data_IF_464444221286
#
_entry.id   IF_464444221286
#
_cell.length_a   1.000
_cell.length_b   1.000
_cell.length_c   1.000
_cell.angle_alpha   90.00
_cell.angle_beta   90.00
_cell.angle_gamma   90.00
#
_symmetry.space_group_name_H-M   'P 1'
#
loop_
_entity.id
_entity.type
_entity.pdbx_description
1 polymer ?
#
# COMPACT_ATOMS: atom_id res chain seq x y z
N UNK A 1 9.60 11.53 -5.60
CA UNK A 1 8.83 12.72 -5.40
C UNK A 1 8.32 12.71 -5.63
N UNK A 2 6.79 13.02 -5.94
CA UNK A 2 6.19 13.96 -7.12
C UNK A 2 5.54 15.32 -5.94
N UNK A 3 5.56 16.91 -6.11
CA UNK A 3 4.80 17.89 -5.45
C UNK A 3 3.73 18.49 -6.04
N UNK A 4 2.82 18.88 -5.38
CA UNK A 4 1.51 19.45 -6.42
C UNK A 4 0.52 20.15 -5.58
N UNK A 5 -0.13 21.35 -6.17
CA UNK A 5 -0.80 22.34 -5.29
C UNK A 5 -2.24 21.94 -6.34
N UNK A 6 -3.04 22.24 -5.40
CA UNK A 6 -4.66 21.94 -6.32
C UNK A 6 -4.86 23.41 -7.22
N UNK A 7 -5.43 23.60 -8.31
CA UNK A 7 -5.59 24.52 -8.99
C UNK A 7 -6.05 25.61 -8.51
N UNK A 8 -6.54 25.42 -7.42
CA UNK A 8 -6.91 26.85 -6.49
C UNK A 8 -5.99 27.39 -5.33
N UNK A 9 -5.23 26.62 -5.29
CA UNK A 9 -3.79 27.02 -4.59
C UNK A 9 -3.98 26.09 -3.16
N UNK A 10 -5.08 25.69 -2.52
CA UNK A 10 -5.64 26.07 -1.55
C UNK A 10 -4.71 24.64 -0.90
N UNK A 11 -4.53 23.04 -1.77
CA UNK A 11 -4.03 22.46 -0.76
C UNK A 11 -2.65 22.04 -1.50
N UNK A 12 -1.77 21.71 -0.37
CA UNK A 12 -0.54 21.56 -1.16
C UNK A 12 -0.12 19.33 -0.91
N UNK A 13 0.27 19.25 -1.82
CA UNK A 13 0.44 17.74 -2.02
C UNK A 13 1.93 17.04 -2.16
N UNK A 14 2.51 15.91 -0.81
CA UNK A 14 3.46 15.37 -1.67
C UNK A 14 3.26 13.64 -1.72
N UNK A 15 3.69 13.36 -3.10
CA UNK A 15 2.95 12.06 -3.22
C UNK A 15 4.94 11.33 -3.16
N UNK A 16 5.12 10.32 -2.56
CA UNK A 16 6.00 9.17 -2.94
C UNK A 16 5.18 7.77 -3.39
N UNK A 17 6.05 7.13 -4.35
CA UNK A 17 5.36 5.73 -5.42
C UNK A 17 6.70 4.70 -5.00
N UNK A 18 6.78 3.68 -4.14
CA UNK A 18 7.52 2.86 -3.66
C UNK A 18 6.94 1.83 -5.08
N UNK A 19 8.03 1.22 -5.34
CA UNK A 19 7.72 -0.38 -6.44
C UNK A 19 9.06 -0.90 -5.86
N UNK A 20 8.90 -2.34 -5.65
CA UNK A 20 10.11 -3.28 -4.82
C UNK A 20 9.83 -3.84 -6.65
N UNK A 21 10.99 -5.25 -6.24
CA UNK A 21 10.84 -6.13 -7.40
C UNK A 21 9.57 -7.33 -6.92
N UNK A 22 9.09 -8.05 -7.90
CA UNK A 22 7.48 -8.82 -7.55
C UNK A 22 7.50 -9.91 -8.14
N UNK A 23 8.02 -11.36 -8.04
CA UNK A 23 7.71 -12.17 -8.86
C UNK A 23 5.84 -12.84 -8.12
N UNK A 24 5.04 -11.76 -7.56
CA UNK A 24 3.73 -12.39 -7.29
C UNK A 24 2.29 -11.92 -7.67
N UNK A 25 2.37 -10.28 -7.34
CA UNK A 25 1.44 -9.68 -7.74
C UNK A 25 1.84 -8.08 -7.97
N UNK A 26 0.89 -7.40 -8.42
CA UNK A 26 1.53 -5.74 -8.52
C UNK A 26 1.51 -5.06 -7.44
N UNK A 27 1.82 -5.19 -6.55
CA UNK A 27 1.90 -4.20 -5.33
C UNK A 27 2.81 -2.50 -5.45
N UNK A 28 2.26 -1.86 -4.95
CA UNK A 28 2.56 -0.72 -5.14
C UNK A 28 2.62 0.41 -3.78
N UNK A 29 3.22 0.85 -3.10
CA UNK A 29 2.89 1.59 -1.75
C UNK A 29 3.09 2.90 -2.14
N UNK A 30 1.85 3.97 -2.05
CA UNK A 30 1.73 5.65 -2.16
C UNK A 30 2.07 5.76 -0.90
N UNK A 31 2.83 6.78 -0.34
CA UNK A 31 3.01 7.48 1.01
C UNK A 31 2.39 9.02 0.42
N UNK A 32 1.16 9.54 0.61
CA UNK A 32 0.34 10.86 0.43
C UNK A 32 0.56 11.85 1.79
N UNK A 33 1.03 13.03 1.28
CA UNK A 33 1.08 13.78 2.50
C UNK A 33 -0.05 15.07 1.68
N UNK A 34 -0.90 15.87 2.47
CA UNK A 34 -1.65 17.05 2.28
C UNK A 34 -1.36 17.87 3.12
N UNK A 35 -1.27 19.05 3.30
CA UNK A 35 -2.00 20.13 3.99
C UNK A 35 -2.75 21.29 3.57
N UNK A 36 -3.55 21.90 4.23
CA UNK A 36 -4.58 22.77 3.60
C UNK A 36 -4.25 23.96 4.02
N UNK A 37 -3.58 25.17 2.77
CA UNK A 37 -3.20 26.22 3.26
C UNK A 37 -4.19 27.40 3.56
N UNK A 38 -5.78 26.54 2.83
CA UNK A 38 -6.73 27.92 3.15
C UNK A 38 -7.55 27.04 3.76
N UNK A 39 -8.91 27.51 4.26
CA UNK A 39 -10.24 26.74 4.32
C UNK A 39 -10.35 26.35 2.95
N UNK A 40 -11.17 24.95 3.16
CA UNK A 40 -11.08 24.34 2.18
C UNK A 40 -12.93 23.57 2.15
N UNK A 41 -14.09 24.45 1.54
CA UNK A 41 -15.17 23.81 1.88
C UNK A 41 -15.23 22.78 0.40
N UNK A 42 -15.55 21.24 0.81
CA UNK A 42 -15.61 20.25 -0.28
C UNK A 42 -17.52 19.73 -0.69
N UNK A 43 -17.72 19.32 -1.92
CA UNK A 43 -18.67 18.40 -2.04
C UNK A 43 -17.94 17.25 -1.93
N UNK A 44 -17.02 16.97 -2.25
CA UNK A 44 -16.00 15.42 -2.43
C UNK A 44 -14.62 15.36 -2.41
N UNK A 45 -14.23 14.70 -1.45
CA UNK A 45 -12.88 14.70 -1.39
C UNK A 45 -12.46 13.51 -0.99
N UNK A 46 -11.55 12.99 -1.99
CA UNK A 46 -10.80 11.39 -1.52
C UNK A 46 -9.33 11.81 -1.67
N UNK A 47 -8.62 11.45 -0.83
CA UNK A 47 -6.75 11.76 -1.03
C UNK A 47 -6.20 10.04 -1.51
N UNK A 48 -7.26 9.12 -2.14
CA UNK A 48 -6.80 8.38 -2.42
C UNK A 48 -8.22 7.68 -3.48
N UNK A 49 -7.70 7.29 -4.40
CA UNK A 49 -9.00 6.81 -5.57
C UNK A 49 -8.21 5.35 -6.14
N UNK A 50 -9.26 4.39 -6.20
CA UNK A 50 -8.93 3.02 -7.03
C UNK A 50 -10.17 2.89 -7.67
N UNK A 51 -10.14 2.59 -9.36
CA UNK A 51 -11.25 2.83 -9.89
C UNK A 51 -11.61 4.15 -10.33
N UNK A 52 -11.58 4.68 -12.09
CA UNK A 52 -11.78 6.08 -12.37
C UNK A 52 -12.64 6.39 -12.19
N UNK A 53 -13.30 7.92 -12.33
CA UNK A 53 -14.32 8.53 -12.63
C UNK A 53 -14.68 8.16 -13.98
N UNK A 54 -13.97 8.03 -14.64
CA UNK A 54 -14.15 8.15 -16.25
C UNK A 54 -13.31 7.22 -16.62
N UNK A 55 -13.54 6.67 -17.99
CA UNK A 55 -12.93 5.31 -17.86
C UNK A 55 -12.97 3.83 -17.14
N UNK A 56 -14.16 4.00 -16.13
CA UNK A 56 -14.37 3.18 -15.22
C UNK A 56 -15.40 1.91 -15.79
N UNK A 57 -14.32 1.28 -16.72
CA UNK A 57 -14.61 0.44 -17.92
C UNK A 57 -14.23 -1.10 -17.10
N UNK A 58 -13.65 -1.59 -16.07
CA UNK A 58 -13.57 -2.84 -15.64
C UNK A 58 -14.54 -4.11 -15.32
N UNK A 59 -15.55 -3.24 -15.39
CA UNK A 59 -17.27 -4.01 -14.78
C UNK A 59 -16.83 -4.82 -14.11
N UNK A 60 -16.60 -4.03 -12.53
CA UNK A 60 -16.61 -4.73 -11.33
C UNK A 60 -18.03 -5.28 -10.92
N UNK A 61 -18.25 -6.39 -10.60
CA UNK A 61 -19.77 -6.62 -10.17
C UNK A 61 -19.61 -6.19 -9.00
N UNK A 62 -18.81 -6.89 -8.15
CA UNK A 62 -18.63 -7.35 -6.20
C UNK A 62 -17.54 -6.04 -5.69
N UNK A 63 -17.84 -5.40 -4.75
CA UNK A 63 -17.49 -4.46 -3.75
C UNK A 63 -17.29 -5.56 -2.14
N UNK A 64 -16.43 -5.05 -1.83
CA UNK A 64 -16.18 -5.50 -0.46
C UNK A 64 -14.88 -4.60 0.09
N UNK A 65 -15.46 -4.95 1.90
CA UNK A 65 -14.22 -3.69 2.19
C UNK A 65 -13.84 -4.67 3.75
N UNK A 66 -12.59 -4.56 4.78
CA UNK A 66 -12.76 -5.10 5.43
C UNK A 66 -11.61 -4.62 6.36
N UNK A 67 -11.11 -5.87 6.99
CA UNK A 67 -9.15 -5.68 7.91
C UNK A 67 -8.85 -6.76 7.76
N UNK A 68 -7.39 -7.36 8.34
CA UNK A 68 -6.98 -8.68 8.40
C UNK A 68 -7.95 -9.69 9.04
N UNK A 69 -8.33 -9.06 9.99
CA UNK A 69 -9.07 -10.32 10.36
C UNK A 69 -10.69 -10.64 9.66
N UNK A 70 -11.24 -9.97 8.96
CA UNK A 70 -12.50 -9.87 8.47
C UNK A 70 -13.06 -9.20 7.30
N UNK A 71 -13.76 -9.51 6.74
CA UNK A 71 -14.72 -9.42 5.35
C UNK A 71 -15.54 -8.40 6.36
N UNK A 72 -15.62 -6.95 6.45
CA UNK A 72 -16.57 -6.89 7.80
C UNK A 72 -18.08 -6.49 6.60
N UNK A 73 -18.04 -6.12 4.72
CA UNK A 73 -18.97 -6.32 4.22
C UNK A 73 -18.55 -6.62 3.00
N UNK A 74 -19.28 -6.94 2.25
CA UNK A 74 -19.38 -7.53 0.93
C UNK A 74 -21.10 -7.36 0.38
N UNK A 75 -20.85 -6.61 -0.66
CA UNK A 75 -22.18 -6.23 -1.74
C UNK A 75 -21.89 -6.63 -2.86
N UNK A 76 -23.03 -6.99 -4.02
CA UNK A 76 -23.13 -6.46 -5.63
C UNK A 76 -23.08 -4.87 -6.00
N UNK A 77 -22.92 -4.72 -6.76
CA UNK A 77 -22.53 -3.58 -7.10
C UNK A 77 -23.94 -3.55 -8.40
N UNK A 78 -24.89 -2.61 -8.18
CA UNK A 78 -26.19 -2.40 -8.81
C UNK A 78 -25.54 -1.34 -10.23
N UNK A 79 -26.60 -2.39 -10.93
CA UNK A 79 -26.68 -1.75 -12.13
C UNK A 79 -27.04 0.05 -12.09
N UNK A 80 -26.81 1.13 -12.13
CA UNK A 80 -27.00 2.42 -11.93
C UNK A 80 -26.62 3.41 -13.30
N UNK A 81 -28.04 4.07 -13.83
CA UNK A 81 -27.41 5.10 -15.05
C UNK A 81 -27.16 6.40 -14.54
N UNK A 82 -26.35 6.45 -13.15
CA UNK A 82 -25.96 7.64 -12.56
C UNK A 82 -24.49 7.17 -11.81
N UNK A 83 -23.76 8.39 -11.93
CA UNK A 83 -22.33 9.17 -11.27
C UNK A 83 -22.90 9.59 -10.09
N UNK A 84 -22.16 9.57 -9.01
CA UNK A 84 -21.88 9.90 -7.52
C UNK A 84 -22.20 9.50 -6.34
N UNK A 85 -22.04 9.63 -5.53
CA UNK A 85 -22.59 9.19 -4.07
C UNK A 85 -24.23 8.54 -4.07
N UNK A 86 -24.42 7.58 -3.96
CA UNK A 86 -26.30 6.94 -4.15
C UNK A 86 -26.62 7.54 -3.07
N UNK A 87 -26.29 7.67 -1.56
CA UNK A 87 -26.77 8.07 -0.25
C UNK A 87 -25.46 8.83 0.38
N UNK A 88 -25.88 9.19 1.47
CA UNK A 88 -25.27 9.92 2.81
C UNK A 88 -24.71 8.72 3.11
N UNK A 89 -24.98 7.73 3.04
CA UNK A 89 -24.63 6.33 4.23
C UNK A 89 -23.42 5.56 3.36
N UNK A 90 -22.98 6.24 2.17
CA UNK A 90 -21.63 5.48 0.72
C UNK A 90 -20.76 6.56 1.26
N UNK A 91 -20.72 7.12 2.65
CA UNK A 91 -19.24 8.61 3.12
C UNK A 91 -19.17 8.52 4.10
N UNK A 92 -18.00 8.37 4.39
CA UNK A 92 -17.16 8.85 5.69
C UNK A 92 -17.21 7.23 6.03
N UNK A 93 -17.53 5.86 5.52
CA UNK A 93 -17.75 4.59 6.55
C UNK A 93 -16.14 4.66 6.88
N UNK A 94 -15.93 4.39 8.02
CA UNK A 94 -14.69 4.24 9.06
C UNK A 94 -14.63 2.76 8.60
N UNK A 95 -13.03 2.68 8.28
CA UNK A 95 -12.59 1.45 7.91
C UNK A 95 -11.74 1.14 9.81
N UNK A 96 -12.43 0.05 10.60
CA UNK A 96 -12.01 -0.45 11.86
C UNK A 96 -11.31 -1.56 12.02
N UNK A 97 -9.97 -1.83 12.56
CA UNK A 97 -9.14 -3.07 12.75
C UNK A 97 -7.81 -2.41 12.09
N UNK A 98 -6.74 -3.70 12.41
CA UNK A 98 -5.45 -3.61 11.48
C UNK A 98 -5.70 -4.10 10.25
N UNK A 99 -4.40 -3.16 9.78
CA UNK A 99 -4.57 -3.32 7.84
C UNK A 99 -6.20 -3.26 7.44
N UNK A 100 -7.13 -1.83 7.13
CA UNK A 100 -8.11 -1.98 6.81
C UNK A 100 -8.38 -2.15 4.71
N UNK A 101 -9.28 -2.56 4.50
CA UNK A 101 -8.92 -2.56 2.91
C UNK A 101 -9.93 -2.81 2.42
N UNK A 102 -10.41 -2.31 1.01
CA UNK A 102 -11.04 -2.23 -0.02
C UNK A 102 -11.03 -3.08 -1.31
N UNK A 103 -12.04 -3.60 -1.84
CA UNK A 103 -11.45 -4.39 -3.18
C UNK A 103 -12.76 -4.24 -4.51
N UNK A 104 -12.50 -4.11 -5.18
CA UNK A 104 -13.44 -4.52 -6.55
C UNK A 104 -12.85 -5.77 -7.12
N UNK A 105 -14.07 -6.40 -7.99
CA UNK A 105 -13.71 -7.75 -8.00
C UNK A 105 -15.17 -8.39 -9.19
N UNK A 106 -14.28 -9.39 -9.32
CA UNK A 106 -15.30 -10.45 -10.31
C UNK A 106 -16.08 -9.65 -10.65
N UNK A 107 -14.68 -8.70 -12.15
CA UNK A 107 -15.00 -8.40 -13.60
C UNK A 107 -15.78 -9.30 -14.33
N UNK A 108 -16.89 -8.78 -15.24
CA UNK A 108 -17.48 -9.10 -16.27
C UNK A 108 -17.57 -8.65 -17.37
N UNK A 109 -15.97 -7.92 -17.38
CA UNK A 109 -15.87 -7.53 -19.25
C UNK A 109 -15.87 -8.51 -19.93
N UNK A 110 -15.81 -8.64 -21.40
CA UNK A 110 -16.07 -9.67 -22.12
C UNK A 110 -15.53 -8.34 -23.55
N UNK A 111 -15.22 -7.50 -23.69
CA UNK A 111 -15.16 -6.78 -24.52
C UNK A 111 -13.86 -6.13 -25.02
N UNK A 112 -12.85 -6.41 -25.62
CA UNK A 112 -11.44 -6.52 -26.25
C UNK A 112 -10.85 -7.13 -26.62
N UNK A 113 -9.46 -7.22 -27.22
CA UNK A 113 -8.47 -8.47 -27.09
C UNK A 113 -7.55 -7.94 -25.94
N UNK A 114 -7.85 -7.24 -24.79
CA UNK A 114 -7.11 -7.34 -23.67
C UNK A 114 -7.34 -8.25 -22.75
N UNK A 115 -6.18 -8.93 -22.13
CA UNK A 115 -6.28 -9.61 -21.18
C UNK A 115 -6.56 -8.92 -20.07
N UNK A 116 -6.60 -7.43 -20.01
CA UNK A 116 -6.99 -6.86 -18.54
C UNK A 116 -8.09 -7.06 -17.53
N UNK A 117 -8.94 -7.66 -18.39
CA UNK A 117 -10.28 -8.11 -17.88
C UNK A 117 -10.35 -9.26 -16.99
N UNK A 118 -9.15 -9.74 -16.40
CA UNK A 118 -9.14 -10.86 -15.37
C UNK A 118 -8.23 -10.21 -14.29
N UNK A 119 -7.87 -8.60 -13.58
CA UNK A 119 -7.44 -8.89 -12.14
C UNK A 119 -9.01 -7.57 -11.78
N UNK A 120 -8.78 -8.03 -10.19
CA UNK A 120 -9.25 -7.77 -8.99
C UNK A 120 -8.22 -6.30 -8.26
N UNK A 121 -9.06 -5.34 -8.16
CA UNK A 121 -7.94 -4.32 -7.81
C UNK A 121 -8.61 -4.00 -6.38
N UNK A 122 -7.68 -3.49 -5.52
CA UNK A 122 -7.52 -2.70 -3.99
C UNK A 122 -7.05 -2.13 -3.43
N UNK A 123 -7.32 -1.55 -2.45
CA UNK A 123 -6.08 -0.85 -1.65
C UNK A 123 -5.84 -1.39 0.01
N UNK A 124 -5.03 -1.36 0.40
CA UNK A 124 -5.12 -1.33 2.30
C UNK A 124 -4.48 -0.31 2.85
N UNK A 125 -5.08 0.55 3.54
CA UNK A 125 -4.11 1.53 4.46
C UNK A 125 -3.63 0.72 5.52
N UNK A 126 -1.90 0.89 5.46
CA UNK A 126 -1.16 0.95 6.07
C UNK A 126 -0.72 1.80 7.64
N UNK A 127 -1.04 3.00 7.47
CA UNK A 127 -1.29 3.64 8.04
C UNK A 127 -1.44 5.33 7.67
N UNK A 128 -2.81 5.88 8.80
CA UNK A 128 -3.65 6.76 8.36
C UNK A 128 -3.08 7.80 9.41
N UNK A 129 -3.03 9.02 9.73
CA UNK A 129 -2.77 9.97 10.48
C UNK A 129 -3.66 11.48 9.95
N UNK A 130 -4.63 12.27 10.30
CA UNK A 130 -4.96 13.29 10.01
C UNK A 130 -5.03 13.87 11.34
N UNK A 131 -4.68 15.86 10.93
CA UNK A 131 -4.97 16.68 12.42
C UNK A 131 -6.00 17.47 11.43
N UNK A 132 -7.12 17.73 11.55
CA UNK A 132 -8.15 18.55 11.08
C UNK A 132 -8.61 19.42 11.87
N UNK A 133 -8.09 20.52 11.97
CA UNK A 133 -8.62 21.79 12.70
C UNK A 133 -7.76 21.56 14.16
N UNK A 134 -8.63 20.57 15.07
CA UNK A 134 -8.14 20.69 16.49
C UNK A 134 -8.43 19.24 17.24
N UNK A 135 -8.84 18.23 15.84
CA UNK A 135 -9.19 16.80 15.94
C UNK A 135 -8.17 15.87 15.21
N UNK A 136 -7.49 14.99 16.10
CA UNK A 136 -6.55 14.18 15.49
C UNK A 136 -7.63 12.63 15.26
N UNK A 137 -7.61 12.73 13.84
CA UNK A 137 -8.21 11.03 13.09
C UNK A 137 -7.17 10.56 12.87
N UNK A 138 -7.27 9.19 13.32
CA UNK A 138 -6.40 7.84 12.81
C UNK A 138 -6.94 6.74 12.47
N UNK A 139 -8.28 6.51 12.62
CA UNK A 139 -9.40 5.93 11.76
C UNK A 139 -9.43 6.39 9.96
N UNK A 140 -8.81 5.47 9.68
CA UNK A 140 -9.00 5.71 7.78
C UNK A 140 -10.86 5.85 7.43
N UNK A 141 -10.98 6.24 6.58
CA UNK A 141 -12.69 6.31 6.25
C UNK A 141 -12.78 6.17 4.80
N UNK A 142 -13.38 5.71 4.21
CA UNK A 142 -13.87 5.38 2.58
C UNK A 142 -15.30 6.14 2.49
N UNK A 143 -15.24 6.70 1.10
CA UNK A 143 -16.53 7.15 0.52
C UNK A 143 -16.64 5.45 -0.79
N UNK A 144 -17.66 5.33 -1.25
CA UNK A 144 -18.13 4.47 -2.47
C UNK A 144 -18.61 5.69 -3.32
N UNK A 145 -18.43 5.64 -4.61
CA UNK A 145 -18.43 6.41 -5.49
C UNK A 145 -19.42 5.42 -6.89
N UNK A 146 -20.22 5.96 -7.26
CA UNK A 146 -20.61 5.54 -8.08
C UNK A 146 -20.12 6.23 -9.48
N UNK A 147 -19.75 5.09 -10.80
CA UNK A 147 -19.21 5.27 -11.76
C UNK A 147 -20.06 4.86 -13.06
N UNK A 148 -20.26 5.57 -14.44
CA UNK A 148 -21.51 5.55 -15.28
C UNK A 148 -20.61 6.30 -16.45
N UNK A 149 -19.65 5.38 -16.77
CA UNK A 149 -18.78 6.00 -18.31
C UNK A 149 -18.13 4.22 -18.66
N UNK A 150 -19.25 3.88 -19.74
CA UNK A 150 -18.61 2.81 -20.46
C UNK A 150 -19.03 1.14 -19.93
N UNK A 151 -19.27 1.63 -18.75
CA UNK A 151 -20.58 0.29 -17.38
C UNK A 151 -20.58 1.40 -15.98
N UNK A 152 -20.95 0.41 -15.61
CA UNK A 152 -21.67 0.56 -14.29
C UNK A 152 -20.13 -0.03 -13.23
N UNK A 153 -19.94 0.82 -12.39
CA UNK A 153 -18.87 0.29 -11.46
C UNK A 153 -18.79 1.40 -10.34
N UNK A 154 -18.56 0.94 -9.12
CA UNK A 154 -18.08 1.35 -7.86
C UNK A 154 -16.39 1.94 -7.80
N UNK A 155 -16.31 3.11 -7.56
CA UNK A 155 -14.81 3.74 -7.03
C UNK A 155 -15.04 3.64 -5.38
N UNK A 156 -13.82 3.40 -4.91
CA UNK A 156 -13.35 3.28 -3.56
C UNK A 156 -12.02 4.46 -3.25
N UNK A 157 -12.78 5.72 -2.11
CA UNK A 157 -11.87 6.82 -2.04
C UNK A 157 -11.65 6.58 -0.58
N UNK A 158 -10.21 7.10 -0.33
CA UNK A 158 -9.59 7.16 0.96
C UNK A 158 -10.31 8.76 1.16
N UNK A 159 -11.05 9.04 2.36
CA UNK A 159 -11.45 10.13 2.78
C UNK A 159 -11.35 10.67 4.43
N UNK A 160 -12.40 11.31 4.78
CA UNK A 160 -12.38 11.37 6.85
C UNK A 160 -13.78 11.50 6.71
N UNK A 161 -14.38 11.39 7.83
CA UNK A 161 -15.86 11.23 8.25
C UNK A 161 -16.75 12.07 7.60
N UNK A 162 -17.84 11.54 7.19
CA UNK A 162 -18.81 13.17 6.54
C UNK A 162 -20.07 13.44 7.70
N UNK A 163 -19.74 14.32 7.93
CA UNK A 163 -20.69 15.45 8.52
C UNK A 163 -21.47 16.39 7.50
N UNK A 164 -23.06 16.42 6.79
CA UNK A 164 -23.33 17.37 5.74
C UNK A 164 -23.92 18.71 6.33
N UNK A 165 -23.17 18.86 7.55
CA UNK A 165 -23.38 19.89 8.10
C UNK A 165 -22.60 20.94 8.46
N UNK A 166 -21.10 20.01 8.29
CA UNK A 166 -19.70 20.71 8.39
C UNK A 166 -18.91 20.17 7.15
N UNK A 167 -18.83 20.52 6.10
CA UNK A 167 -18.01 19.83 4.82
C UNK A 167 -16.98 21.34 4.83
N UNK A 168 -16.28 22.01 5.68
CA UNK A 168 -15.48 22.25 5.37
C UNK A 168 -13.82 21.98 6.63
N UNK A 169 -12.60 21.72 5.75
CA UNK A 169 -11.32 21.37 6.07
C UNK A 169 -10.78 22.55 6.63
N UNK A 170 -10.32 23.49 7.72
CA UNK A 170 -9.72 24.19 8.45
C UNK A 170 -8.54 24.40 7.79
N UNK A 171 -7.64 25.34 7.50
CA UNK A 171 -6.57 26.36 7.48
C UNK A 171 -5.59 25.68 8.11
N UNK A 172 -4.15 25.17 7.94
CA UNK A 172 -3.28 24.36 8.84
C UNK A 172 -3.78 22.81 9.04
N UNK A 173 -4.86 22.23 9.08
CA UNK A 173 -5.20 20.90 8.89
C UNK A 173 -4.25 20.12 7.92
N UNK A 174 -3.92 18.54 8.03
CA UNK A 174 -3.07 17.86 7.53
C UNK A 174 -3.26 16.13 7.52
N UNK A 175 -3.04 14.97 6.38
CA UNK A 175 -3.50 14.37 6.30
C UNK A 175 -2.33 13.41 5.06
N UNK A 176 -1.94 12.46 5.81
CA UNK A 176 -0.73 11.41 5.84
C UNK A 176 -1.67 10.05 5.87
N UNK A 177 -0.98 9.81 4.65
CA UNK A 177 -1.22 8.18 4.79
C UNK A 177 0.03 6.96 4.26
N UNK A 178 -0.27 6.09 4.33
CA UNK A 178 0.69 4.91 3.40
C UNK A 178 -0.37 4.06 3.13
N UNK A 179 -0.61 3.72 1.88
CA UNK A 179 -1.47 2.92 1.03
C UNK A 179 -0.99 1.93 0.08
N UNK A 180 -0.93 0.96 0.48
CA UNK A 180 -0.76 -0.43 -0.34
C UNK A 180 -1.68 -0.25 -1.62
N UNK A 181 -1.54 -0.14 -2.50
CA UNK A 181 -1.99 -0.43 -4.18
C UNK A 181 -1.93 -2.06 -4.61
N UNK A 182 -2.91 -2.95 -4.57
CA UNK A 182 -2.94 -4.13 -5.07
C UNK A 182 -3.24 -4.72 -6.30
N UNK A 183 -3.06 -5.23 -7.32
CA UNK A 183 -3.73 -5.98 -8.18
C UNK A 183 -3.84 -7.37 -8.79
N UNK A 184 -4.44 -7.99 -7.79
CA UNK A 184 -4.53 -9.32 -7.97
C UNK A 184 -5.07 -10.17 -8.79
N UNK A 185 -5.01 -11.20 -9.57
CA UNK A 185 -5.58 -12.27 -10.64
C UNK A 185 -6.78 -12.34 -9.81
N UNK A 186 -7.64 -12.21 -11.10
CA UNK A 186 -9.16 -12.18 -10.92
C UNK A 186 -9.53 -13.98 -10.31
N UNK A 187 -8.58 -15.48 -11.00
CA UNK A 187 -8.59 -16.36 -10.27
C UNK A 187 -7.27 -17.21 -10.90
N UNK A 188 -6.98 -18.49 -10.21
CA UNK A 188 -5.36 -19.00 -10.47
C UNK A 188 -5.52 -19.57 -11.63
N UNK A 189 -6.22 -19.56 -12.30
CA UNK A 189 -5.99 -19.88 -14.12
C UNK A 189 -5.34 -18.78 -14.80
N UNK A 190 -5.93 -17.94 -14.68
CA UNK A 190 -4.86 -16.45 -14.89
C UNK A 190 -4.08 -16.33 -14.72
N UNK A 191 -3.68 -16.45 -13.61
CA UNK A 191 -2.05 -16.69 -12.43
C UNK A 191 -0.64 -17.22 -13.47
N UNK A 192 -0.02 -16.37 -14.10
CA UNK A 192 1.24 -16.98 -15.15
C UNK A 192 2.54 -16.69 -14.79
N UNK A 193 2.50 -16.41 -12.96
CA UNK A 193 3.80 -15.98 -12.51
C UNK A 193 4.50 -17.45 -11.84
N UNK A 194 5.40 -17.70 -11.27
CA UNK A 194 5.56 -19.13 -10.78
C UNK A 194 5.70 -19.43 -9.20
N UNK A 195 5.47 -17.71 -8.67
CA UNK A 195 5.30 -17.31 -6.84
C UNK A 195 4.76 -18.83 -6.33
N UNK A 196 5.66 -19.80 -5.35
CA UNK A 196 4.94 -20.88 -4.88
C UNK A 196 3.95 -20.31 -3.64
N UNK A 197 4.45 -19.26 -3.35
CA UNK A 197 3.09 -18.77 -2.19
C UNK A 197 1.68 -18.72 -2.96
N UNK A 198 1.89 -17.17 -4.33
CA UNK A 198 0.57 -17.64 -4.81
C UNK A 198 0.38 -18.72 -5.57
N UNK A 199 0.80 -19.85 -6.14
CA UNK A 199 0.23 -20.94 -6.78
C UNK A 199 -0.50 -22.04 -5.66
N UNK A 200 -0.27 -22.05 -4.19
CA UNK A 200 -0.85 -22.38 -3.06
C UNK A 200 -1.67 -22.24 -2.12
N UNK A 201 -2.36 -20.91 -2.84
CA UNK A 201 -3.64 -19.69 -2.04
C UNK A 201 -4.74 -20.30 -2.77
N UNK A 202 -5.43 -19.87 -1.59
CA UNK A 202 -6.72 -20.07 -2.04
C UNK A 202 -7.87 -19.06 -1.64
N UNK A 203 -9.44 -19.05 -2.02
CA UNK A 203 -9.53 -17.21 -1.95
C UNK A 203 -10.25 -16.74 -2.97
N UNK A 204 -8.69 -17.13 -4.24
CA UNK A 204 -9.22 -16.49 -5.21
C UNK A 204 -10.94 -16.14 -5.83
N UNK A 205 -11.42 -15.73 -6.39
CA UNK A 205 -12.71 -15.05 -6.89
C UNK A 205 -13.17 -14.84 -6.02
N UNK A 206 -12.60 -14.47 -5.01
CA UNK A 206 -13.97 -14.07 -3.32
C UNK A 206 -13.05 -12.85 -2.49
N UNK A 207 -13.67 -11.95 -1.92
CA UNK A 207 -12.88 -10.85 -1.24
C UNK A 207 -11.97 -11.67 0.17
N UNK A 208 -11.80 -13.17 0.43
CA UNK A 208 -10.67 -13.32 1.36
C UNK A 208 -9.40 -13.51 0.44
N UNK A 209 -9.28 -13.15 -0.75
CA UNK A 209 -7.65 -12.87 -0.98
C UNK A 209 -7.16 -12.00 -0.61
N UNK A 210 -8.12 -10.94 -0.91
CA UNK A 210 -7.20 -9.51 -0.24
C UNK A 210 -7.71 -9.22 1.59
N UNK A 211 -8.23 -10.23 2.07
CA UNK A 211 -8.15 -10.28 3.71
C UNK A 211 -6.98 -11.03 3.83
N UNK A 212 -6.11 -11.65 3.18
CA UNK A 212 -5.20 -12.48 3.44
C UNK A 212 -4.44 -11.44 3.29
N UNK A 213 -4.09 -11.05 1.81
CA UNK A 213 -3.06 -9.91 1.70
C UNK A 213 -2.87 -9.00 2.54
N UNK A 214 -4.31 -8.24 3.21
CA UNK A 214 -3.77 -7.40 4.65
C UNK A 214 -3.39 -8.13 5.64
N UNK A 215 -3.67 -9.24 5.88
CA UNK A 215 -3.01 -9.74 7.28
C UNK A 215 -1.55 -10.05 6.97
N UNK A 216 -1.33 -10.97 5.58
CA UNK A 216 0.26 -11.40 5.79
C UNK A 216 1.19 -10.61 5.42
N UNK A 217 0.79 -9.36 4.67
CA UNK A 217 1.58 -8.65 4.46
C UNK A 217 2.41 -7.26 5.67
N UNK A 218 1.13 -7.17 6.88
CA UNK A 218 1.45 -6.29 7.84
C UNK A 218 2.76 -6.59 8.52
N UNK A 219 3.50 -5.79 7.89
CA UNK A 219 5.03 -5.85 8.48
C UNK A 219 5.57 -4.92 9.55
N UNK A 220 6.02 -6.31 10.55
CA UNK A 220 6.54 -5.91 12.12
C UNK A 220 7.76 -5.94 12.11
N UNK A 221 8.40 -5.37 12.71
CA UNK A 221 10.06 -5.31 12.86
C UNK A 221 10.61 -4.64 14.37
N UNK A 222 11.02 -5.56 15.17
CA UNK A 222 11.67 -5.73 16.32
C UNK A 222 13.34 -5.17 16.14
N UNK A 223 13.54 -4.42 16.75
CA UNK A 223 14.65 -3.03 16.14
C UNK A 223 15.83 -3.70 17.38
N UNK A 224 16.93 -4.28 17.17
CA UNK A 224 18.22 -4.39 17.57
C UNK A 224 19.10 -3.96 18.00
N UNK A 225 19.72 -3.02 16.42
CA UNK A 225 20.44 -2.05 16.23
C UNK A 225 20.42 -1.20 14.97
N UNK A 226 19.69 0.06 14.67
CA UNK A 226 19.32 1.21 13.97
C UNK A 226 18.08 1.44 14.60
N UNK A 227 17.54 2.23 13.78
CA UNK A 227 16.82 2.78 14.22
C UNK A 227 15.20 2.58 12.65
N UNK A 228 14.43 2.43 13.09
CA UNK A 228 12.95 2.13 12.18
C UNK A 228 12.23 3.51 11.68
N UNK A 229 12.21 3.71 10.55
CA UNK A 229 11.43 4.88 10.18
C UNK A 229 10.17 4.98 9.22
N UNK A 230 10.13 4.04 8.82
CA UNK A 230 8.74 3.44 8.29
C UNK A 230 8.72 2.28 8.11
N UNK A 231 7.34 1.48 7.94
CA UNK A 231 7.54 -0.08 7.83
C UNK A 231 6.99 -0.26 6.16
N UNK A 232 6.17 0.24 5.35
CA UNK A 232 5.88 -0.04 4.25
C UNK A 232 6.01 1.49 3.11
N UNK A 233 7.19 1.15 2.15
CA UNK A 233 8.41 0.01 2.15
C UNK A 233 9.05 -0.32 3.53
N UNK A 234 10.27 -1.16 3.88
CA UNK A 234 10.68 -0.75 5.47
C UNK A 234 12.05 0.21 5.01
N UNK A 235 11.82 1.17 5.91
CA UNK A 235 13.43 1.89 6.35
C UNK A 235 14.11 1.95 7.29
N UNK A 236 15.23 1.80 7.73
CA UNK A 236 15.70 1.81 8.66
C UNK A 236 16.86 2.45 8.81
N UNK A 237 17.09 3.52 9.75
CA UNK A 237 18.49 4.47 9.74
C UNK A 237 19.39 3.73 10.03
N UNK A 238 20.65 3.39 9.88
CA UNK A 238 21.76 2.62 10.04
C UNK A 238 22.72 3.24 11.60
N UNK A 239 22.82 2.68 12.46
CA UNK A 239 23.73 2.91 13.33
C UNK A 239 25.39 2.97 13.14
N UNK A 240 26.10 3.82 13.78
CA UNK A 240 27.21 3.30 13.50
C UNK A 240 27.94 2.20 13.80
N UNK A 241 28.95 1.43 13.44
CA UNK A 241 29.29 0.40 13.91
C UNK A 241 29.50 -0.54 12.81
N UNK A 242 30.35 -2.12 12.69
CA UNK A 242 30.33 -2.76 11.94
C UNK A 242 28.97 -3.47 11.52
N UNK A 243 28.12 -3.53 12.70
CA UNK A 243 26.63 -3.74 12.34
C UNK A 243 26.11 -2.19 12.59
N UNK A 244 25.28 -2.37 11.31
CA UNK A 244 24.40 -0.78 10.29
C UNK A 244 23.11 -1.57 11.29
N UNK A 245 22.41 -2.24 10.91
CA UNK A 245 21.15 -2.89 11.46
C UNK A 245 21.23 -3.94 11.87
N UNK A 246 20.26 -4.61 13.28
CA UNK A 246 19.76 -5.72 13.16
C UNK A 246 18.43 -6.03 13.96
N UNK A 247 17.64 -6.68 13.27
CA UNK A 247 16.40 -6.74 13.77
C UNK A 247 15.03 -7.88 13.23
N UNK A 248 14.31 -8.45 13.48
CA UNK A 248 13.61 -9.47 13.49
C UNK A 248 12.41 -8.80 12.72
N UNK A 249 12.11 -8.91 11.70
CA UNK A 249 10.94 -9.19 10.61
C UNK A 249 9.85 -10.51 10.62
N UNK A 250 8.71 -10.10 11.00
CA UNK A 250 7.43 -10.62 11.17
C UNK A 250 6.43 -10.17 10.09
N UNK A 251 5.60 -10.88 9.42
CA UNK A 251 5.00 -10.54 8.47
C UNK A 251 5.76 -10.31 7.31
N UNK A 252 5.21 -9.75 6.06
CA UNK A 252 5.51 -9.79 4.66
C UNK A 252 5.00 -10.88 3.86
N UNK A 253 4.85 -10.80 2.29
CA UNK A 253 4.30 -11.83 1.57
C UNK A 253 5.42 -11.71 0.60
N UNK A 254 6.08 -12.39 -0.20
CA UNK A 254 6.85 -12.22 -1.39
C UNK A 254 8.13 -11.32 -1.19
N UNK A 255 8.34 -10.71 -2.10
CA UNK A 255 9.34 -9.79 -2.00
C UNK A 255 8.77 -8.76 -1.58
N UNK A 256 9.66 -8.49 -0.62
CA UNK A 256 9.80 -7.16 0.55
C UNK A 256 10.82 -6.73 0.63
N UNK A 257 10.86 -4.60 -0.01
CA UNK A 257 11.91 -4.06 0.07
C UNK A 257 12.12 -3.48 1.46
N UNK A 258 13.87 -3.86 1.88
CA UNK A 258 14.16 -2.83 3.03
C UNK A 258 15.55 -2.08 2.86
N UNK A 259 15.17 -1.02 3.03
CA UNK A 259 16.23 -0.17 2.61
C UNK A 259 17.37 0.47 4.07
N UNK A 260 18.22 0.21 4.51
CA UNK A 260 19.27 1.03 5.49
C UNK A 260 19.41 2.09 4.90
N UNK A 261 19.50 3.51 5.67
CA UNK A 261 19.86 4.35 5.11
C UNK A 261 21.34 4.85 6.38
N UNK A 262 22.32 6.27 5.74
CA UNK A 262 22.97 6.77 6.97
C UNK A 262 24.19 6.30 6.28
N UNK A 263 24.23 5.33 5.92
CA UNK A 263 26.01 4.65 5.79
C UNK A 263 26.96 5.72 5.48
N UNK A 264 28.08 5.11 6.12
CA UNK A 264 29.35 5.98 5.80
C UNK A 264 29.98 5.44 4.70
N UNK A 265 29.90 4.82 4.00
CA UNK A 265 30.07 3.64 2.80
C UNK A 265 29.56 3.28 2.25
N UNK A 266 30.05 3.09 0.98
CA UNK A 266 28.75 1.89 -0.08
C UNK A 266 29.17 0.34 -0.24
N UNK A 267 30.63 0.06 0.11
CA UNK A 267 30.85 -1.17 0.08
C UNK A 267 30.74 -2.07 1.44
N UNK A 268 31.19 -3.28 1.02
CA UNK A 268 31.23 -4.69 1.79
C UNK A 268 30.52 -4.79 2.93
N UNK A 269 29.19 -3.94 2.72
CA UNK A 269 27.77 -4.55 3.84
C UNK A 269 26.85 -5.55 2.98
N UNK A 270 26.55 -6.76 3.79
CA UNK A 270 26.17 -7.50 3.32
C UNK A 270 25.11 -7.86 4.26
N UNK A 271 23.88 -8.02 3.69
CA UNK A 271 22.90 -8.42 4.53
C UNK A 271 22.67 -9.51 4.68
N UNK A 272 22.52 -10.24 5.90
CA UNK A 272 22.48 -11.67 6.63
C UNK A 272 21.33 -12.13 7.02
N UNK A 273 20.81 -13.01 7.11
CA UNK A 273 20.27 -14.00 7.97
C UNK A 273 20.22 -14.97 8.92
N UNK A 274 19.54 -15.00 9.65
CA UNK A 274 19.75 -15.79 10.64
C UNK A 274 19.30 -17.19 10.39
N UNK A 275 19.65 -18.50 10.12
CA UNK A 275 19.27 -19.48 9.66
C UNK A 275 18.84 -20.16 11.34
N UNK A 276 18.50 -22.00 10.68
CA UNK A 276 17.78 -22.64 12.05
C UNK A 276 18.71 -23.17 12.37
N UNK A 277 20.31 -23.38 12.13
CA UNK A 277 21.14 -23.65 13.00
C UNK A 277 21.65 -22.51 14.01
N UNK A 278 21.51 -21.56 13.54
CA UNK A 278 21.60 -20.10 14.49
C UNK A 278 22.85 -19.71 13.89
N UNK A 279 23.24 -20.00 12.65
CA UNK A 279 24.17 -19.13 11.92
C UNK A 279 24.10 -17.92 11.11
N UNK A 280 24.56 -16.68 10.76
CA UNK A 280 24.51 -16.02 9.68
C UNK A 280 25.15 -16.29 8.72
N UNK A 281 23.95 -16.02 7.27
CA UNK A 281 24.36 -16.15 5.90
C UNK A 281 24.05 -15.25 5.42
N UNK A 282 24.92 -14.99 4.48
CA UNK A 282 23.98 -13.95 3.26
C UNK A 282 23.09 -14.50 3.23
N UNK A 283 22.02 -13.31 2.51
CA UNK A 283 21.10 -12.83 1.76
C UNK A 283 21.68 -13.10 0.00
N UNK A 284 21.38 -14.23 -0.52
CA UNK A 284 21.63 -14.22 -1.91
C UNK A 284 19.95 -14.50 -2.52
N UNK A 285 19.68 -13.81 -3.64
CA UNK A 285 18.68 -14.37 -4.13
C UNK A 285 19.02 -13.70 -5.65
N UNK A 286 19.91 -13.93 -6.30
CA UNK A 286 20.74 -13.35 -7.46
C UNK A 286 19.70 -14.60 -8.33
N UNK A 287 18.83 -14.02 -9.44
CA UNK A 287 19.04 -14.27 -10.88
C UNK A 287 20.02 -13.86 -11.88
N UNK A 288 20.53 -13.10 -11.97
CA UNK A 288 21.59 -12.02 -12.35
C UNK A 288 22.27 -11.02 -11.57
N UNK A 289 23.84 -11.81 -11.41
CA UNK A 289 24.41 -11.18 -10.40
C UNK A 289 24.42 -10.80 -9.20
N UNK A 290 23.66 -9.25 -8.96
CA UNK A 290 23.15 -8.50 -8.06
C UNK A 290 21.88 -7.52 -7.62
N UNK A 291 21.31 -8.47 -8.46
CA UNK A 291 19.57 -7.57 -8.78
C UNK A 291 18.15 -7.76 -7.76
N UNK A 292 19.21 -8.33 -6.43
CA UNK A 292 18.02 -8.23 -5.61
C UNK A 292 18.85 -6.90 -4.73
N UNK A 293 19.88 -6.20 -5.23
CA UNK A 293 19.97 -5.08 -3.99
C UNK A 293 20.73 -3.80 -4.86
N UNK A 294 20.52 -2.36 -4.53
CA UNK A 294 21.03 -1.38 -5.10
C UNK A 294 22.16 -0.38 -3.69
N UNK A 295 22.75 0.24 -4.12
CA UNK A 295 22.96 1.60 -3.14
C UNK A 295 22.87 2.93 -4.07
N UNK A 296 22.52 3.52 -3.05
CA UNK A 296 22.44 4.94 -4.20
C UNK A 296 23.39 5.89 -2.45
N UNK A 297 24.19 6.80 -3.69
CA UNK A 297 24.42 8.12 -2.54
C UNK A 297 23.68 9.06 -1.97
N UNK A 298 23.51 9.38 -1.40
CA UNK A 298 22.51 10.89 -0.82
C UNK A 298 23.16 11.76 -0.64
N UNK A 299 23.28 13.12 -1.43
CA UNK A 299 24.33 14.34 -1.43
C UNK A 299 24.10 15.15 -0.12
N UNK A 300 22.78 15.14 -0.17
CA UNK A 300 22.57 15.87 1.34
C UNK A 300 22.88 15.91 2.71
N UNK A 301 22.66 14.64 3.33
CA UNK A 301 23.61 13.81 4.25
C UNK A 301 25.05 13.64 3.70
N UNK A 302 25.33 13.62 2.56
CA UNK A 302 26.94 12.59 2.37
C UNK A 302 27.22 10.89 2.62
N UNK A 303 26.40 10.46 2.81
CA UNK A 303 25.59 9.09 3.24
C UNK A 303 25.27 8.13 2.12
N UNK A 304 24.93 6.75 2.22
CA UNK A 304 25.02 5.82 1.42
C UNK A 304 23.47 5.51 1.94
N UNK A 305 22.67 4.79 0.98
CA UNK A 305 21.52 4.06 1.47
C UNK A 305 21.66 2.54 0.51
N UNK A 306 21.56 1.19 1.29
CA UNK A 306 21.73 0.22 0.51
C UNK A 306 19.86 -0.65 0.30
N UNK A 307 19.08 -0.74 -0.78
CA UNK A 307 18.15 -1.13 -0.47
C UNK A 307 18.27 -2.46 -0.87
N UNK A 308 17.63 -3.09 -0.21
CA UNK A 308 17.22 -5.37 -0.51
C UNK A 308 16.17 -5.45 -1.01
N UNK A 309 15.71 -6.17 -1.90
CA UNK A 309 14.27 -7.00 -1.82
C UNK A 309 14.65 -8.27 -1.62
N UNK A 310 13.61 -8.92 -0.21
CA UNK A 310 13.96 -10.37 0.49
C UNK A 310 12.38 -10.44 0.34
N UNK A 311 13.00 -11.89 -0.13
CA UNK A 311 12.04 -13.05 -0.21
C UNK A 311 11.46 -13.20 1.44
N UNK A 312 10.40 -12.66 1.89
CA UNK A 312 9.61 -13.10 3.24
C UNK A 312 8.34 -13.76 3.10
N UNK A 313 8.35 -14.72 3.71
CA UNK A 313 7.37 -15.63 3.76
C UNK A 313 7.28 -16.10 5.79
N UNK A 314 8.36 -15.88 6.09
CA UNK A 314 8.25 -16.42 7.60
C UNK A 314 9.02 -15.40 8.87
N UNK A 315 8.75 -15.00 9.84
CA UNK A 315 9.66 -14.31 10.87
C UNK A 315 11.25 -14.59 11.05
N UNK A 316 11.70 -13.56 10.33
CA UNK A 316 13.24 -13.56 9.96
C UNK A 316 14.37 -12.66 10.89
N UNK A 317 15.46 -13.36 11.39
CA UNK A 317 15.92 -12.13 12.19
C UNK A 317 17.55 -11.90 10.76
N UNK A 318 17.66 -10.65 10.38
CA UNK A 318 18.04 -10.08 9.74
C UNK A 318 19.57 -9.30 10.73
N UNK A 319 20.53 -9.04 10.01
CA UNK A 319 21.08 -7.99 9.61
C UNK A 319 22.21 -7.56 8.64
N UNK A 320 22.35 -6.46 8.71
CA UNK A 320 23.34 -5.69 7.86
C UNK A 320 24.51 -5.11 8.34
N UNK A 321 25.50 -6.32 7.99
CA UNK A 321 26.96 -6.31 8.72
C UNK A 321 27.89 -6.09 7.17
N UNK A 322 29.16 -5.24 8.28
CA UNK A 322 30.09 -5.21 6.96
C UNK A 322 31.68 -5.95 7.71
N UNK A 323 32.20 -6.27 6.26
CA UNK A 323 33.99 -7.18 6.49
C UNK A 323 34.16 -6.81 5.90
#
# INVERSE_FOLDING_TARGET
SYIGITNDEKVAATMQTHLGRTDDVVRSFYHVSYTFLEDVSYNRIAFFQVAADRYGDNGFTQAAYGNASTVATEKSIPSSGSTGYASTSDRGIALTGDAPWVFLYNSTKTGGNLPEDNADVGFIVRNFHAEIGSETITTPHINIYRTNNGGHQYSFELGLPYDASNMTIPAGSTVEAIIEYVVLPADLAEYYGDSIHMLNRTGWGTSDIMRQFADENQQDLTMTVGTLIHTHPIEIESKTGPTAAHFTLNGGIGYIPITITGLQRSDDWVLEKLNSTGSWEAVDQSVYEHDYWQTLFVPQTQTYSITFNVLQDTPTEYRLQWH
#
